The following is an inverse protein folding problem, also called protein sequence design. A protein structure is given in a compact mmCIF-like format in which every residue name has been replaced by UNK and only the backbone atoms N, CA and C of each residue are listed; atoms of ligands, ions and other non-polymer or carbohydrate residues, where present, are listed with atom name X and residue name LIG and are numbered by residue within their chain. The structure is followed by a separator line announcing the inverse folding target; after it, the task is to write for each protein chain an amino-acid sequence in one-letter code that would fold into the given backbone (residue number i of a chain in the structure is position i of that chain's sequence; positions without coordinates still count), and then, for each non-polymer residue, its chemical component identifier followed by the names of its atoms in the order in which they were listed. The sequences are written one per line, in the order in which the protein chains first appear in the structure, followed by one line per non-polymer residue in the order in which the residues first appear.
data_IF_819681325168
#
_entry.id   IF_819681325168
#
_cell.length_a   1.000
_cell.length_b   1.000
_cell.length_c   1.000
_cell.angle_alpha   90.00
_cell.angle_beta   90.00
_cell.angle_gamma   90.00
#
_symmetry.space_group_name_H-M   'P 1'
#
loop_
_entity.id
_entity.type
_entity.pdbx_description
1 polymer ?
#
# COMPACT_ATOMS: atom_id res chain seq x y z
N UNK A 1 -62.31 -16.12 -26.61
CA UNK A 1 -61.57 -17.19 -26.71
C UNK A 1 -60.44 -17.02 -27.14
N UNK A 2 -58.94 -17.67 -26.89
CA UNK A 2 -58.63 -18.35 -27.13
C UNK A 2 -56.95 -17.69 -27.30
N UNK A 3 -56.48 -17.46 -26.35
CA UNK A 3 -54.88 -16.95 -25.86
C UNK A 3 -54.04 -17.59 -26.22
N UNK A 4 -52.84 -17.16 -26.69
CA UNK A 4 -51.81 -18.65 -27.24
C UNK A 4 -50.58 -17.44 -27.57
N UNK A 5 -50.42 -16.19 -26.75
CA UNK A 5 -48.82 -15.38 -27.07
C UNK A 5 -47.51 -16.38 -26.52
N UNK A 6 -47.22 -16.89 -27.04
CA UNK A 6 -45.40 -17.89 -27.19
C UNK A 6 -45.12 -16.59 -26.88
N UNK A 7 -44.32 -16.97 -25.47
CA UNK A 7 -42.87 -16.23 -24.46
C UNK A 7 -42.10 -16.72 -25.06
N UNK A 8 -41.40 -16.34 -25.90
CA UNK A 8 -39.64 -16.05 -25.98
C UNK A 8 -38.91 -15.49 -24.84
N UNK A 9 -38.49 -16.78 -23.94
CA UNK A 9 -37.75 -16.75 -23.16
C UNK A 9 -36.54 -15.61 -23.57
N UNK A 10 -36.14 -14.38 -23.03
CA UNK A 10 -34.78 -13.62 -23.31
C UNK A 10 -33.77 -14.81 -22.85
N UNK A 11 -32.67 -16.03 -23.73
CA UNK A 11 -31.64 -16.11 -23.41
C UNK A 11 -30.39 -15.55 -22.43
N UNK A 12 -30.53 -15.68 -21.31
CA UNK A 12 -29.17 -14.82 -20.10
C UNK A 12 -28.20 -15.50 -21.20
N UNK A 13 -27.91 -13.80 -21.77
CA UNK A 13 -26.27 -13.59 -22.13
C UNK A 13 -25.33 -14.87 -21.09
N UNK A 14 -25.00 -15.57 -20.99
CA UNK A 14 -23.64 -16.62 -20.59
C UNK A 14 -22.44 -14.99 -20.80
N UNK A 15 -22.34 -14.77 -19.20
CA UNK A 15 -20.96 -13.46 -19.38
C UNK A 15 -19.86 -14.91 -19.43
N UNK A 16 -19.19 -15.32 -20.52
CA UNK A 16 -18.26 -15.95 -20.68
C UNK A 16 -16.82 -15.75 -19.60
N UNK A 17 -16.82 -15.83 -18.59
CA UNK A 17 -15.67 -15.34 -17.89
C UNK A 17 -14.51 -15.66 -18.37
N UNK A 18 -13.35 -14.92 -18.21
CA UNK A 18 -12.33 -15.28 -18.87
C UNK A 18 -11.40 -16.90 -18.91
N UNK A 19 -11.31 -17.87 -19.16
CA UNK A 19 -10.93 -19.33 -19.40
C UNK A 19 -9.21 -19.26 -18.15
N UNK A 20 -9.72 -19.84 -17.41
CA UNK A 20 -7.96 -20.16 -17.00
C UNK A 20 -6.47 -20.25 -17.71
N UNK A 21 -7.26 -20.77 -19.17
CA UNK A 21 -5.95 -21.58 -20.10
C UNK A 21 -5.74 -19.99 -20.63
N UNK A 22 -7.36 -19.42 -21.33
CA UNK A 22 -6.82 -18.21 -22.10
C UNK A 22 -6.47 -16.95 -21.33
N UNK A 23 -6.04 -16.96 -19.34
CA UNK A 23 -5.24 -15.91 -18.72
C UNK A 23 -4.20 -16.83 -19.11
N UNK A 24 -3.78 -18.11 -18.85
CA UNK A 24 -2.17 -17.87 -18.73
C UNK A 24 -1.47 -18.29 -20.18
N UNK A 25 -2.47 -17.96 -21.10
CA UNK A 25 -2.08 -18.05 -22.75
C UNK A 25 -1.62 -16.37 -22.96
N UNK A 26 -2.46 -15.38 -22.36
CA UNK A 26 -2.28 -13.79 -22.40
C UNK A 26 -1.49 -13.26 -21.47
N UNK A 27 -1.36 -13.97 -20.03
CA UNK A 27 0.20 -13.82 -19.29
C UNK A 27 1.07 -14.38 -19.92
N UNK A 28 1.35 -15.21 -20.56
CA UNK A 28 2.51 -16.25 -20.82
C UNK A 28 3.33 -15.18 -22.17
N UNK A 29 2.27 -14.75 -23.07
CA UNK A 29 2.24 -13.92 -23.95
C UNK A 29 2.91 -12.35 -23.72
N UNK A 30 1.94 -11.56 -22.74
CA UNK A 30 2.28 -10.82 -21.59
C UNK A 30 4.08 -10.54 -21.62
N UNK A 31 3.85 -11.27 -20.85
CA UNK A 31 5.90 -11.72 -20.31
C UNK A 31 6.75 -11.59 -20.88
N UNK A 32 6.69 -12.26 -22.01
CA UNK A 32 7.35 -12.84 -23.49
C UNK A 32 7.54 -10.96 -24.30
N UNK A 33 6.49 -10.42 -23.97
CA UNK A 33 6.78 -9.42 -24.43
C UNK A 33 7.54 -8.05 -24.27
N UNK A 34 7.45 -8.29 -22.56
CA UNK A 34 8.30 -7.55 -21.56
C UNK A 34 9.84 -7.79 -21.42
N UNK A 35 9.99 -8.89 -22.33
CA UNK A 35 11.61 -9.13 -21.81
C UNK A 35 12.39 -8.42 -23.29
N UNK A 36 11.68 -8.14 -24.01
CA UNK A 36 12.29 -7.32 -25.26
C UNK A 36 12.13 -6.34 -25.72
N UNK A 37 11.52 -5.45 -24.43
CA UNK A 37 11.38 -3.78 -24.32
C UNK A 37 12.78 -3.55 -24.03
N UNK A 38 13.12 -2.59 -24.70
CA UNK A 38 14.38 -1.95 -24.52
C UNK A 38 14.11 -1.14 -23.06
N UNK A 39 14.91 -1.05 -22.21
CA UNK A 39 14.94 -0.47 -20.64
C UNK A 39 14.99 0.85 -20.66
N UNK A 40 15.15 1.68 -21.87
CA UNK A 40 15.22 3.29 -22.51
C UNK A 40 13.77 3.86 -22.23
N UNK A 41 12.81 2.77 -22.48
CA UNK A 41 11.28 3.77 -22.56
C UNK A 41 11.17 3.95 -20.99
N UNK A 42 11.74 4.00 -20.09
CA UNK A 42 11.93 4.67 -18.42
C UNK A 42 13.33 5.71 -18.62
N UNK A 43 13.51 6.03 -19.30
CA UNK A 43 14.37 6.83 -19.35
C UNK A 43 13.58 8.68 -19.86
N UNK A 44 13.24 8.98 -18.58
CA UNK A 44 12.88 10.36 -17.78
C UNK A 44 14.01 11.45 -18.85
N UNK A 45 13.82 12.36 -19.94
CA UNK A 45 14.51 13.09 -20.49
C UNK A 45 14.77 13.81 -19.23
N UNK A 46 16.61 14.03 -18.72
CA UNK A 46 16.64 14.60 -17.56
C UNK A 46 17.33 15.67 -17.88
N UNK A 47 17.12 16.31 -18.97
CA UNK A 47 18.10 17.17 -20.06
C UNK A 47 17.92 18.82 -20.04
N UNK A 48 16.46 19.07 -19.29
CA UNK A 48 16.21 20.68 -18.93
C UNK A 48 15.61 20.28 -17.53
N UNK A 49 16.45 20.26 -16.54
CA UNK A 49 16.12 20.71 -15.03
C UNK A 49 17.28 21.80 -14.39
N UNK A 50 16.76 22.96 -14.93
CA UNK A 50 17.49 23.91 -14.02
C UNK A 50 18.14 24.02 -12.78
N UNK A 51 19.52 24.27 -12.13
CA UNK A 51 19.98 23.75 -11.06
C UNK A 51 18.92 24.18 -10.22
N UNK A 52 18.41 23.40 -9.45
CA UNK A 52 17.63 23.39 -7.82
C UNK A 52 17.94 24.38 -6.82
N UNK A 53 17.68 25.50 -6.71
CA UNK A 53 17.68 26.31 -5.90
C UNK A 53 18.08 25.73 -4.60
N UNK A 54 19.00 25.93 -4.52
CA UNK A 54 19.46 25.42 -2.58
C UNK A 54 18.41 26.06 -1.90
N UNK A 55 17.46 25.36 -0.73
CA UNK A 55 16.91 26.16 0.24
C UNK A 55 17.80 26.43 0.77
N UNK A 56 18.02 27.27 2.23
CA UNK A 56 18.96 27.73 3.03
C UNK A 56 19.34 26.10 3.92
N UNK A 57 20.07 26.01 4.70
CA UNK A 57 20.65 25.43 5.33
C UNK A 57 20.40 24.92 6.48
N UNK A 58 19.60 23.92 7.33
CA UNK A 58 19.36 23.86 8.59
C UNK A 58 18.20 22.77 8.61
N UNK A 59 18.29 21.47 8.46
CA UNK A 59 17.92 20.57 8.59
C UNK A 59 18.61 19.13 8.23
N UNK A 60 18.90 17.96 8.59
CA UNK A 60 18.90 16.85 8.37
C UNK A 60 18.14 16.54 6.98
N UNK A 61 18.78 17.02 5.45
CA UNK A 61 18.12 16.34 4.79
C UNK A 61 17.79 14.90 4.28
N UNK A 62 16.46 14.30 4.64
CA UNK A 62 16.24 12.98 4.35
C UNK A 62 17.03 12.56 3.17
N UNK A 63 17.99 11.26 3.44
CA UNK A 63 18.24 10.51 2.34
C UNK A 63 17.19 10.35 1.33
N UNK A 64 18.40 10.47 -0.20
CA UNK A 64 17.61 10.73 -1.59
C UNK A 64 16.73 9.66 -1.61
N UNK A 65 16.30 8.58 -1.06
CA UNK A 65 15.44 7.04 -1.27
C UNK A 65 14.23 7.86 -0.60
N UNK A 66 14.83 7.54 0.78
CA UNK A 66 13.67 8.40 2.14
C UNK A 66 12.92 9.35 0.92
N UNK A 67 13.41 10.52 0.74
CA UNK A 67 12.58 11.76 -0.05
C UNK A 67 11.77 11.23 -1.08
N UNK A 68 12.27 10.42 -2.15
CA UNK A 68 11.77 9.54 -2.77
C UNK A 68 10.40 8.88 -2.48
N UNK A 69 10.23 8.09 -1.37
CA UNK A 69 9.02 7.42 -0.94
C UNK A 69 8.49 8.41 -0.13
N UNK A 70 8.76 9.32 0.64
CA UNK A 70 8.16 10.60 1.15
C UNK A 70 6.79 11.04 -0.08
N UNK A 71 7.34 11.36 -1.13
CA UNK A 71 6.64 11.92 -2.14
C UNK A 71 6.13 11.10 -3.00
N UNK A 72 6.36 9.52 -3.37
CA UNK A 72 5.22 8.44 -3.64
C UNK A 72 4.56 8.24 -2.72
N UNK A 73 4.38 8.46 -1.14
CA UNK A 73 3.29 8.16 -0.41
C UNK A 73 2.38 9.23 -0.60
N UNK A 74 3.17 10.60 -0.75
CA UNK A 74 1.99 12.10 -0.58
C UNK A 74 1.22 11.70 -2.10
N UNK A 75 1.69 11.17 -3.30
CA UNK A 75 1.08 11.24 -4.46
C UNK A 75 -0.01 9.76 -4.66
N UNK A 76 0.46 8.51 -3.51
CA UNK A 76 -0.40 7.78 -3.41
C UNK A 76 -1.62 8.31 -2.35
N UNK A 77 -1.44 9.03 -1.67
CA UNK A 77 -2.61 9.81 -0.71
C UNK A 77 -3.39 10.99 -1.62
N UNK A 78 -2.65 11.47 -2.58
CA UNK A 78 -3.34 12.03 -3.59
C UNK A 78 -4.07 11.46 -4.40
N UNK A 79 -3.79 10.65 -5.19
CA UNK A 79 -4.15 9.78 -6.14
C UNK A 79 -5.86 9.20 -5.20
N UNK A 80 -6.13 8.60 -3.95
CA UNK A 80 -6.96 8.20 -3.26
C UNK A 80 -7.84 9.30 -2.56
N UNK A 81 -7.27 10.36 -2.08
CA UNK A 81 -8.16 10.82 -1.51
C UNK A 81 -8.00 12.89 -1.91
N UNK A 82 -7.25 12.82 -3.15
CA UNK A 82 -6.90 14.21 -3.29
C UNK A 82 -8.24 15.35 -3.88
N UNK A 83 -9.26 14.92 -4.45
CA UNK A 83 -10.62 15.38 -4.56
C UNK A 83 -10.93 16.00 -3.43
N UNK A 84 -10.93 15.38 -1.97
CA UNK A 84 -11.62 15.65 -1.11
C UNK A 84 -10.78 16.72 0.01
N UNK A 85 -9.45 16.84 -0.48
CA UNK A 85 -8.52 17.97 0.09
C UNK A 85 -8.27 18.86 -0.40
N UNK A 86 -8.79 20.55 0.68
CA UNK A 86 -7.75 21.89 0.42
C UNK A 86 -6.49 21.81 0.02
N UNK A 87 -6.12 22.72 -0.91
CA UNK A 87 -4.33 23.27 -0.72
C UNK A 87 -3.68 23.40 0.33
N UNK A 88 -4.37 24.00 1.23
CA UNK A 88 -3.42 23.84 2.80
C UNK A 88 -3.55 22.47 3.21
N UNK A 89 -4.67 21.48 2.93
CA UNK A 89 -4.21 20.38 3.36
C UNK A 89 -3.31 19.28 3.03
N UNK A 90 -3.15 19.75 1.46
CA UNK A 90 -2.53 18.72 0.88
C UNK A 90 -0.85 19.59 1.15
N UNK A 91 -0.57 20.42 0.95
CA UNK A 91 0.77 21.15 1.91
C UNK A 91 1.13 20.65 2.99
N UNK A 92 0.10 20.18 4.02
CA UNK A 92 0.25 19.71 5.20
C UNK A 92 0.57 18.10 5.50
N UNK A 93 0.06 17.83 4.61
CA UNK A 93 0.27 16.52 4.41
C UNK A 93 1.21 16.21 3.46
N UNK A 94 1.78 17.05 2.75
CA UNK A 94 3.30 16.69 2.17
C UNK A 94 4.34 16.91 3.73
N UNK A 95 4.49 17.98 3.87
CA UNK A 95 4.91 18.14 5.34
C UNK A 95 5.30 16.81 6.56
N UNK A 96 4.03 16.23 6.54
CA UNK A 96 3.48 15.22 7.16
C UNK A 96 4.05 13.93 7.04
N UNK A 97 4.22 13.63 5.52
CA UNK A 97 4.80 12.44 5.12
C UNK A 97 6.35 12.67 5.37
N UNK A 98 7.22 13.76 5.22
CA UNK A 98 8.26 14.14 5.32
C UNK A 98 8.48 13.89 6.54
N UNK A 99 8.38 14.44 7.98
CA UNK A 99 8.12 14.35 9.25
C UNK A 99 8.34 12.95 9.44
N UNK A 100 7.30 11.95 8.93
CA UNK A 100 7.02 11.02 8.91
C UNK A 100 8.23 10.02 8.60
N UNK A 101 8.77 9.89 7.96
CA UNK A 101 9.87 8.99 6.90
C UNK A 101 11.12 9.11 7.63
N UNK A 102 11.48 10.52 8.26
CA UNK A 102 12.37 10.33 9.62
C UNK A 102 12.55 9.62 10.97
N UNK A 103 11.10 9.09 10.85
CA UNK A 103 11.30 8.08 12.50
C UNK A 103 10.95 6.34 11.49
N UNK A 104 10.97 6.52 10.32
CA UNK A 104 10.91 5.09 9.65
C UNK A 104 12.20 4.98 9.43
N UNK A 105 13.03 5.76 9.00
CA UNK A 105 14.88 5.76 8.77
C UNK A 105 15.43 5.04 10.01
N UNK A 106 14.93 5.45 11.35
CA UNK A 106 15.14 4.96 12.63
C UNK A 106 14.84 3.68 12.64
N UNK A 107 13.61 3.49 12.41
CA UNK A 107 13.12 1.91 12.65
C UNK A 107 14.04 1.18 11.75
N UNK A 108 14.09 1.26 10.45
CA UNK A 108 14.56 0.94 9.73
C UNK A 108 16.38 0.21 10.44
N UNK A 109 16.64 0.78 11.46
CA UNK A 109 17.96 0.76 11.36
C UNK A 109 18.05 -0.67 12.61
N UNK A 110 17.30 -0.64 13.06
CA UNK A 110 16.28 -1.78 14.00
C UNK A 110 16.58 -3.39 13.08
N UNK A 111 17.76 -4.01 13.84
CA UNK A 111 17.89 -5.42 13.36
C UNK A 111 17.08 -6.20 13.45
N UNK A 112 16.23 -6.72 12.70
CA UNK A 112 15.46 -7.96 12.51
C UNK A 112 15.41 -9.14 11.87
N UNK A 113 15.32 -10.39 12.35
CA UNK A 113 15.86 -11.44 12.07
C UNK A 113 14.45 -12.23 11.16
N UNK A 114 14.44 -12.64 10.24
CA UNK A 114 13.36 -13.76 9.83
C UNK A 114 12.84 -14.78 10.85
N UNK A 115 11.75 -14.42 12.05
CA UNK A 115 11.49 -15.06 12.31
C UNK A 115 11.14 -14.19 14.05
N UNK A 116 11.97 -13.05 13.87
CA UNK A 116 10.93 -11.66 14.78
C UNK A 116 10.03 -11.86 14.73
N UNK A 117 8.86 -12.29 15.95
CA UNK A 117 7.70 -11.90 16.39
C UNK A 117 6.98 -10.69 16.04
N UNK A 118 5.93 -10.70 15.88
CA UNK A 118 5.46 -8.83 16.56
C UNK A 118 5.28 -9.28 17.87
N UNK A 119 5.42 -7.79 18.43
CA UNK A 119 5.66 -7.90 20.40
C UNK A 119 3.91 -8.25 20.37
N UNK A 120 2.87 -8.16 19.69
CA UNK A 120 1.78 -8.56 20.37
C UNK A 120 1.17 -9.59 19.31
N UNK A 121 0.84 -11.28 19.38
CA UNK A 121 -0.02 -11.82 18.72
C UNK A 121 -1.18 -12.51 19.52
N UNK A 122 -2.19 -12.78 18.41
CA UNK A 122 -3.62 -13.25 19.03
C UNK A 122 -3.37 -14.74 19.40
N UNK A 123 -3.78 -14.80 20.98
CA UNK A 123 -4.08 -15.79 21.40
C UNK A 123 -5.49 -16.66 21.45
N UNK A 124 -5.30 -17.48 20.63
CA UNK A 124 -6.64 -18.00 19.95
C UNK A 124 -7.62 -17.95 21.63
N UNK A 125 -8.85 -18.53 21.17
CA UNK A 125 -9.47 -18.59 22.68
C UNK A 125 -9.56 -19.83 23.44
N UNK A 126 -8.99 -20.59 22.31
CA UNK A 126 -9.18 -22.69 22.83
C UNK A 126 -7.74 -22.35 24.24
N UNK A 127 -6.74 -21.51 23.65
CA UNK A 127 -5.23 -21.89 24.55
C UNK A 127 -5.84 -20.83 25.53
N UNK A 128 -6.68 -19.98 26.01
CA UNK A 128 -6.84 -19.17 27.36
C UNK A 128 -7.56 -20.02 28.21
N UNK A 129 -8.32 -21.12 27.79
CA UNK A 129 -9.36 -21.72 28.23
C UNK A 129 -8.61 -22.98 28.68
N UNK A 130 -7.24 -23.86 28.07
CA UNK A 130 -6.37 -24.37 28.35
C UNK A 130 -5.22 -23.83 29.81
N UNK A 131 -5.32 -23.09 29.37
CA UNK A 131 -4.11 -22.26 30.41
C UNK A 131 -5.08 -21.13 31.19
N UNK A 132 -5.96 -20.88 31.87
CA UNK A 132 -6.52 -19.70 32.41
C UNK A 132 -5.47 -18.94 33.15
N UNK A 133 -6.26 -17.91 32.85
CA UNK A 133 -4.99 -16.30 33.16
C UNK A 133 -5.52 -16.16 34.63
N UNK A 134 -4.63 -16.49 35.64
CA UNK A 134 -4.82 -16.32 36.87
C UNK A 134 -5.17 -14.49 36.90
N UNK A 135 -5.87 -14.28 37.74
CA UNK A 135 -5.76 -12.87 38.25
C UNK A 135 -4.68 -12.41 38.83
N UNK A 136 -3.54 -11.83 38.67
CA UNK A 136 -2.15 -11.36 39.20
C UNK A 136 -2.97 -10.17 40.84
N UNK A 137 -3.14 -10.99 42.06
CA UNK A 137 -3.61 -9.98 43.28
C UNK A 137 -3.03 -8.67 43.26
N UNK A 138 -4.06 -8.04 43.34
CA UNK A 138 -4.28 -6.27 43.65
C UNK A 138 -2.97 -6.29 44.56
N UNK A 139 -1.95 -5.49 44.90
CA UNK A 139 -1.48 -5.43 46.21
C UNK A 139 -2.08 -4.28 46.91
N UNK A 140 -3.37 -4.78 48.27
CA UNK A 140 -3.92 -3.61 49.12
C UNK A 140 -2.85 -3.05 49.97
N UNK A 141 -3.05 -2.55 49.52
CA UNK A 141 -2.75 -0.80 50.69
C UNK A 141 -2.72 -1.02 52.06
N UNK A 142 -1.83 -1.54 53.29
CA UNK A 142 -1.68 -1.09 54.18
C UNK A 142 -2.04 -0.11 55.00
N UNK A 143 -2.68 0.20 55.67
CA UNK A 143 -3.45 1.49 56.17
C UNK A 143 -2.31 1.57 56.92
#
# INVERSE_FOLDING_TARGET
MGDGEGKKHPSARRTEGISRRQFAVRAALASAAAAYLPTNVLAVDQKNLDPPQQPPSGTPKLSPEAQAEADARYQAILTRHGSKLSDAQKGDIRRLTGELQKALETLRKAELENGDAPALYLKPLVEREKNPVVPQAVPSKKK
#
